data_IF_350283658600
#
_entry.id   IF_350283658600
#
_cell.length_a   1.000
_cell.length_b   1.000
_cell.length_c   1.000
_cell.angle_alpha   90.00
_cell.angle_beta   90.00
_cell.angle_gamma   90.00
#
_symmetry.space_group_name_H-M   'P 1'
#
loop_
_entity.id
_entity.type
_entity.pdbx_description
1 polymer ?
#
# COMPACT_ATOMS: atom_id res chain seq x y z
N UNK A 1 -25.60 2.19 -12.94
CA UNK A 1 -24.37 2.14 -11.47
C UNK A 1 -22.84 2.23 -11.96
N UNK A 2 -22.17 3.05 -11.15
CA UNK A 2 -21.19 2.92 -11.48
C UNK A 2 -20.54 1.45 -10.66
N UNK A 3 -20.33 1.09 -11.39
CA UNK A 3 -19.38 -0.51 -10.80
C UNK A 3 -17.97 0.30 -10.46
N UNK A 4 -17.96 0.26 -8.74
CA UNK A 4 -16.56 0.73 -8.30
C UNK A 4 -15.32 -0.12 -8.60
N UNK A 5 -14.21 0.26 -8.33
CA UNK A 5 -12.68 -0.29 -8.53
C UNK A 5 -12.62 -1.12 -7.12
N UNK A 6 -11.95 -2.41 -7.49
CA UNK A 6 -11.91 -3.59 -5.93
C UNK A 6 -10.37 -3.65 -6.37
N UNK A 7 -9.61 -3.36 -5.46
CA UNK A 7 -8.02 -3.97 -5.32
C UNK A 7 -7.63 -5.10 -4.22
N UNK A 8 -7.23 -6.12 -4.77
CA UNK A 8 -6.45 -7.16 -3.71
C UNK A 8 -5.26 -6.54 -3.84
N UNK A 9 -4.76 -6.73 -2.79
CA UNK A 9 -3.12 -6.03 -1.99
C UNK A 9 -2.86 -4.94 -1.97
N UNK A 10 -2.49 -4.66 -0.67
CA UNK A 10 -2.01 -3.23 -0.36
C UNK A 10 -0.64 -2.89 -0.48
N UNK A 11 0.18 -3.48 -1.17
CA UNK A 11 1.56 -3.29 -1.27
C UNK A 11 2.01 -2.06 -2.52
N UNK A 12 3.05 -2.06 -2.86
CA UNK A 12 3.98 -0.84 -3.68
C UNK A 12 2.53 -0.22 -4.72
N UNK A 13 2.40 -1.44 -5.25
CA UNK A 13 1.23 -1.44 -6.76
C UNK A 13 0.18 -0.68 -6.44
N UNK A 14 -0.49 -1.16 -5.69
CA UNK A 14 -1.62 -1.00 -5.21
C UNK A 14 -1.87 0.58 -4.69
N UNK A 15 -0.75 0.70 -3.91
CA UNK A 15 -0.72 2.01 -3.51
C UNK A 15 -0.35 3.00 -4.19
N UNK A 16 0.37 3.00 -5.65
CA UNK A 16 0.62 3.90 -6.54
C UNK A 16 -1.16 4.26 -8.04
N UNK A 17 -1.61 2.90 -7.87
CA UNK A 17 -2.76 2.64 -8.13
C UNK A 17 -3.80 3.75 -7.88
N UNK A 18 -3.98 3.48 -6.52
CA UNK A 18 -4.79 4.47 -5.91
C UNK A 18 -4.54 5.96 -6.06
N UNK A 19 -3.37 6.17 -5.60
CA UNK A 19 -2.81 7.23 -6.17
C UNK A 19 -3.30 8.03 -7.45
N UNK A 20 -2.94 6.96 -8.24
CA UNK A 20 -3.03 7.79 -9.76
C UNK A 20 -4.89 7.75 -10.41
N UNK A 21 -5.28 7.02 -9.44
CA UNK A 21 -6.98 6.53 -9.88
C UNK A 21 -7.84 8.52 -9.15
N UNK A 22 -7.12 8.47 -7.40
CA UNK A 22 -7.75 9.93 -6.74
C UNK A 22 -7.01 10.94 -7.68
N UNK A 23 -5.87 10.60 -8.67
CA UNK A 23 -5.67 11.86 -9.32
C UNK A 23 -6.66 12.30 -10.45
N UNK A 24 -7.36 11.08 -11.06
CA UNK A 24 -7.66 11.08 -12.36
C UNK A 24 -9.19 11.36 -12.25
N UNK A 25 -9.75 10.48 -10.90
CA UNK A 25 -11.44 11.01 -10.24
C UNK A 25 -11.29 10.53 -8.85
N UNK A 26 -11.53 11.78 -8.29
CA UNK A 26 -11.55 11.53 -7.00
C UNK A 26 -12.73 10.52 -6.08
N UNK A 27 -13.48 11.33 -6.71
CA UNK A 27 -15.02 10.65 -6.57
C UNK A 27 -15.66 8.90 -6.82
N UNK A 28 -14.44 8.50 -7.34
CA UNK A 28 -15.22 6.73 -7.90
C UNK A 28 -14.90 6.33 -6.94
N UNK A 29 -15.85 5.05 -6.20
CA UNK A 29 -16.18 4.37 -5.07
C UNK A 29 -14.86 3.33 -5.27
N UNK A 30 -13.78 3.14 -4.76
CA UNK A 30 -12.85 2.40 -4.51
C UNK A 30 -12.63 1.35 -2.81
N UNK A 31 -12.07 0.25 -3.57
CA UNK A 31 -11.95 -0.68 -1.91
C UNK A 31 -10.69 -1.45 -1.89
N UNK A 32 -9.95 -1.19 -1.24
CA UNK A 32 -8.52 -1.76 -1.13
C UNK A 32 -8.91 -3.36 -0.26
N UNK A 33 -8.78 -4.07 -0.41
CA UNK A 33 -8.19 -5.45 0.14
C UNK A 33 -7.35 -5.75 0.35
N UNK A 34 -6.70 -6.14 1.76
CA UNK A 34 -5.23 -6.60 1.84
C UNK A 34 -5.18 -8.06 3.16
N UNK A 35 -4.22 -8.73 2.97
CA UNK A 35 -3.72 -9.65 3.69
C UNK A 35 -3.35 -9.24 5.02
N UNK A 36 -2.54 -8.57 5.05
CA UNK A 36 -1.94 -7.76 5.83
C UNK A 36 -2.23 -6.48 6.21
N UNK A 37 -1.22 -5.77 7.28
CA UNK A 37 -1.89 -4.38 8.09
C UNK A 37 -2.01 -3.32 6.90
N UNK A 38 -1.94 -3.39 5.96
CA UNK A 38 -1.58 -2.13 4.84
C UNK A 38 -0.76 -1.54 5.35
N UNK A 39 0.18 -1.63 6.07
CA UNK A 39 1.39 -0.55 5.94
C UNK A 39 2.21 -0.38 5.25
N UNK A 40 2.69 0.45 4.99
CA UNK A 40 3.69 1.18 3.61
C UNK A 40 5.08 0.57 4.15
N UNK A 41 5.57 -0.55 3.58
CA UNK A 41 6.78 -1.03 3.79
C UNK A 41 7.76 -0.94 2.42
N UNK A 42 8.80 -0.95 1.94
CA UNK A 42 9.15 -1.21 0.84
C UNK A 42 10.28 -2.52 0.72
N UNK A 43 9.26 -3.52 0.31
CA UNK A 43 9.47 -4.74 0.28
C UNK A 43 10.74 -5.27 -0.16
N UNK A 44 11.96 -4.13 -1.32
CA UNK A 44 13.62 -4.69 -1.46
C UNK A 44 13.86 -4.36 -0.47
N UNK A 45 13.89 -3.48 0.52
CA UNK A 45 14.77 -2.78 2.12
C UNK A 45 14.67 -4.22 2.84
N UNK A 46 13.51 -5.04 2.87
CA UNK A 46 13.42 -6.48 3.68
C UNK A 46 14.77 -6.72 4.04
N UNK A 47 15.39 -7.08 2.33
CA UNK A 47 16.54 -7.99 2.44
C UNK A 47 17.96 -7.43 3.02
N UNK A 48 17.96 -5.95 2.79
CA UNK A 48 19.35 -4.96 3.43
C UNK A 48 19.00 -4.93 5.08
N UNK A 49 17.87 -4.95 5.67
CA UNK A 49 17.27 -4.56 7.16
C UNK A 49 17.82 -4.94 7.96
N UNK A 50 18.17 -6.69 7.44
CA UNK A 50 18.29 -7.81 8.52
C UNK A 50 19.86 -7.54 8.80
N UNK A 51 20.48 -7.16 7.71
CA UNK A 51 21.97 -7.05 7.75
C UNK A 51 22.38 -5.19 8.24
N UNK A 52 21.80 -4.48 8.00
CA UNK A 52 22.23 -3.57 8.87
C UNK A 52 21.02 -3.13 10.65
N UNK A 53 20.87 -4.35 11.04
CA UNK A 53 19.72 -5.13 12.51
C UNK A 53 19.17 -4.07 12.22
N UNK A 54 18.26 -3.12 12.11
CA UNK A 54 16.97 -2.51 12.00
C UNK A 54 15.62 -3.15 11.70
N UNK A 55 14.86 -3.16 12.51
CA UNK A 55 13.23 -4.28 12.81
C UNK A 55 12.43 -3.79 11.64
N UNK A 56 11.40 -4.58 11.91
CA UNK A 56 10.21 -4.61 10.96
C UNK A 56 9.48 -3.26 10.95
N UNK A 57 9.62 -2.61 12.41
CA UNK A 57 8.71 -1.56 12.69
C UNK A 57 9.71 0.06 12.43
N UNK A 58 11.01 -0.12 11.62
CA UNK A 58 11.94 1.04 11.30
C UNK A 58 11.51 0.99 9.63
N UNK A 59 10.81 -0.56 9.56
CA UNK A 59 10.48 0.06 7.92
C UNK A 59 8.98 0.19 7.29
N UNK A 60 8.43 0.69 8.48
CA UNK A 60 6.98 1.18 8.06
C UNK A 60 7.20 2.96 7.79
N UNK A 61 6.73 3.33 6.40
CA UNK A 61 7.04 4.27 6.24
C UNK A 61 5.46 4.99 6.52
N UNK A 62 4.64 4.28 6.66
CA UNK A 62 3.46 4.90 6.72
C UNK A 62 2.44 3.91 7.18
N UNK A 63 1.77 3.86 8.63
CA UNK A 63 1.08 3.22 8.85
C UNK A 63 -0.67 3.12 8.06
N UNK A 64 -1.27 2.29 7.99
CA UNK A 64 -2.62 1.94 7.11
C UNK A 64 -3.55 2.82 8.48
N UNK A 65 -4.15 4.12 8.14
CA UNK A 65 -5.31 4.44 9.16
C UNK A 65 -6.69 4.81 7.93
#
# INVERSE_FOLDING_TARGET
>A
MSNGIVIIGSGFAARQLVKNIRKQDATIPLTLIAADSMDEYNKPDLSHVISQGQRADDLTRQTAG
#
